data_IF_516461357189
#
_entry.id   IF_516461357189
#
_cell.length_a   1.000
_cell.length_b   1.000
_cell.length_c   1.000
_cell.angle_alpha   90.00
_cell.angle_beta   90.00
_cell.angle_gamma   90.00
#
_symmetry.space_group_name_H-M   'P 1'
#
loop_
_entity.id
_entity.type
_entity.pdbx_description
1 polymer ?
#
# COMPACT_ATOMS: atom_id res chain seq x y z
N UNK A 1 -54.87 78.24 -8.07
CA UNK A 1 -54.20 78.98 -8.77
C UNK A 1 -52.26 78.66 -8.77
N UNK A 2 -52.79 77.53 -9.73
CA UNK A 2 -51.23 77.18 -10.61
C UNK A 2 -50.63 78.06 -11.45
N UNK A 3 -49.30 78.32 -11.21
CA UNK A 3 -48.66 79.18 -11.93
C UNK A 3 -46.58 78.70 -11.42
N UNK A 4 -46.06 77.90 -11.85
CA UNK A 4 -44.26 77.84 -12.22
C UNK A 4 -44.21 76.84 -13.01
N UNK A 5 -43.29 77.29 -14.20
CA UNK A 5 -42.79 76.81 -15.17
C UNK A 5 -42.57 75.26 -15.11
N UNK A 6 -42.30 74.70 -16.33
CA UNK A 6 -41.49 73.52 -16.16
C UNK A 6 -40.01 73.08 -16.28
N UNK A 7 -39.26 72.45 -15.39
CA UNK A 7 -37.85 72.19 -15.48
C UNK A 7 -37.62 70.81 -16.59
N UNK A 8 -37.56 70.96 -17.67
CA UNK A 8 -36.68 70.02 -18.49
C UNK A 8 -36.08 68.92 -17.63
N UNK A 9 -36.82 68.03 -18.54
CA UNK A 9 -36.82 66.32 -18.63
C UNK A 9 -35.45 65.88 -19.89
N UNK A 10 -34.57 65.90 -19.58
CA UNK A 10 -33.28 65.09 -20.06
C UNK A 10 -34.13 63.71 -20.79
N UNK A 11 -34.61 63.68 -21.71
CA UNK A 11 -34.44 62.03 -22.38
C UNK A 11 -33.44 62.08 -22.93
N UNK A 12 -32.37 60.96 -21.58
CA UNK A 12 -31.43 59.96 -21.81
C UNK A 12 -32.51 58.57 -22.30
N UNK A 13 -32.10 58.45 -23.86
CA UNK A 13 -32.74 57.48 -24.40
C UNK A 13 -31.29 56.09 -24.25
N UNK A 14 -31.52 55.56 -23.07
CA UNK A 14 -31.10 54.36 -22.92
C UNK A 14 -31.11 53.14 -23.62
N UNK A 15 -31.15 53.43 -25.37
CA UNK A 15 -31.26 52.65 -26.26
C UNK A 15 -30.38 51.33 -25.94
N UNK A 16 -29.66 50.37 -24.93
CA UNK A 16 -28.85 49.71 -25.55
C UNK A 16 -28.67 48.69 -24.06
N UNK A 17 -29.74 48.16 -23.70
CA UNK A 17 -29.51 47.12 -22.43
C UNK A 17 -30.55 45.84 -22.85
N UNK A 18 -30.51 45.48 -23.67
CA UNK A 18 -31.98 44.33 -24.02
C UNK A 18 -31.64 42.89 -24.49
N UNK A 19 -30.19 42.99 -25.56
CA UNK A 19 -29.73 42.02 -25.73
C UNK A 19 -28.49 41.32 -26.05
N UNK A 20 -27.93 41.84 -24.70
CA UNK A 20 -26.59 41.19 -24.66
C UNK A 20 -26.77 40.24 -23.40
N UNK A 21 -27.47 40.35 -22.49
CA UNK A 21 -28.11 39.92 -21.35
C UNK A 21 -28.10 38.28 -21.73
N UNK A 22 -29.21 38.18 -22.55
CA UNK A 22 -29.68 37.05 -23.34
C UNK A 22 -28.85 35.92 -23.57
N UNK A 23 -27.90 36.66 -24.29
CA UNK A 23 -27.06 35.16 -24.64
C UNK A 23 -25.97 34.88 -23.39
N UNK A 24 -25.13 35.89 -22.45
CA UNK A 24 -24.44 35.64 -21.79
C UNK A 24 -25.45 34.41 -20.49
N UNK A 25 -26.41 34.45 -19.90
CA UNK A 25 -27.31 34.25 -19.49
C UNK A 25 -27.69 32.45 -20.08
N UNK A 26 -27.84 32.39 -21.63
CA UNK A 26 -28.25 31.32 -22.22
C UNK A 26 -26.94 30.48 -22.30
N UNK A 27 -25.83 30.88 -22.09
CA UNK A 27 -24.28 30.24 -22.76
C UNK A 27 -23.71 29.66 -21.01
N UNK A 28 -24.37 30.39 -20.08
CA UNK A 28 -24.15 30.14 -19.02
C UNK A 28 -24.75 28.55 -17.96
N UNK A 29 -26.52 29.15 -18.31
CA UNK A 29 -26.92 27.98 -18.04
C UNK A 29 -26.60 26.74 -18.72
N UNK A 30 -26.46 26.71 -19.92
CA UNK A 30 -25.19 25.59 -20.74
C UNK A 30 -24.96 25.22 -20.16
N UNK A 31 -23.40 25.62 -19.45
CA UNK A 31 -22.67 25.38 -18.88
C UNK A 31 -22.76 24.91 -17.60
N UNK A 32 -23.61 25.48 -16.92
CA UNK A 32 -24.05 24.47 -15.45
C UNK A 32 -24.68 23.52 -15.94
N UNK A 33 -25.99 23.30 -17.01
CA UNK A 33 -25.98 21.97 -16.91
C UNK A 33 -25.10 20.82 -17.47
N UNK A 34 -24.01 21.47 -18.17
CA UNK A 34 -22.36 20.56 -18.61
C UNK A 34 -21.95 20.00 -17.30
N UNK A 35 -22.16 20.94 -16.74
CA UNK A 35 -20.82 20.61 -15.58
C UNK A 35 -21.73 19.65 -14.04
N UNK A 36 -23.27 19.98 -14.13
CA UNK A 36 -24.38 18.82 -13.59
C UNK A 36 -24.10 17.29 -14.22
N UNK A 37 -23.97 17.80 -15.69
CA UNK A 37 -24.27 15.93 -16.00
C UNK A 37 -22.61 15.55 -15.94
N UNK A 38 -21.96 16.29 -16.00
CA UNK A 38 -20.26 15.72 -15.55
C UNK A 38 -19.96 15.41 -14.07
N UNK A 39 -20.35 16.10 -13.10
CA UNK A 39 -20.54 15.82 -11.53
C UNK A 39 -21.18 13.92 -11.67
N UNK A 40 -22.78 14.05 -12.28
CA UNK A 40 -23.30 13.41 -12.24
C UNK A 40 -22.73 12.02 -13.22
N UNK A 41 -22.27 12.01 -14.26
CA UNK A 41 -21.23 11.15 -14.43
C UNK A 41 -19.87 10.76 -13.53
N UNK A 42 -19.36 11.55 -12.92
CA UNK A 42 -18.43 11.22 -11.95
C UNK A 42 -18.61 10.24 -10.83
N UNK A 43 -19.80 11.15 -10.41
CA UNK A 43 -19.94 10.10 -8.95
C UNK A 43 -20.65 8.51 -9.63
N UNK A 44 -21.26 8.51 -10.65
CA UNK A 44 -21.44 7.09 -11.19
C UNK A 44 -19.85 5.90 -11.27
N UNK A 45 -19.26 6.65 -11.56
CA UNK A 45 -17.81 6.19 -12.05
C UNK A 45 -16.96 6.46 -10.71
N UNK A 46 -17.23 7.17 -9.84
CA UNK A 46 -16.56 6.95 -8.53
C UNK A 46 -17.24 5.41 -7.60
N UNK A 47 -18.85 5.80 -7.86
CA UNK A 47 -19.34 4.64 -7.12
C UNK A 47 -19.09 3.30 -7.71
N UNK A 48 -18.71 2.97 -9.28
CA UNK A 48 -18.56 1.71 -9.59
C UNK A 48 -16.94 1.48 -9.15
N UNK A 49 -16.25 2.98 -9.51
CA UNK A 49 -15.31 1.94 -8.39
C UNK A 49 -14.49 2.25 -7.40
N UNK A 50 -15.69 2.20 -6.20
CA UNK A 50 -16.07 1.35 -4.60
C UNK A 50 -16.83 0.52 -5.00
N UNK A 51 -17.50 0.12 -5.83
CA UNK A 51 -17.96 -1.25 -6.27
C UNK A 51 -16.92 -2.15 -6.15
N UNK A 52 -15.83 -1.99 -7.57
CA UNK A 52 -14.78 -2.84 -8.15
C UNK A 52 -13.66 -2.71 -7.01
N UNK A 53 -13.12 -1.66 -6.55
CA UNK A 53 -12.23 -0.61 -5.50
C UNK A 53 -13.04 -0.58 -4.77
N UNK A 54 -13.85 -1.10 -4.11
CA UNK A 54 -14.23 -0.77 -3.11
C UNK A 54 -13.18 -1.32 -1.54
N UNK A 55 -12.85 0.04 -0.75
CA UNK A 55 -11.74 0.12 0.44
C UNK A 55 -11.97 -1.32 0.96
N UNK A 56 -11.41 -1.89 1.30
CA UNK A 56 -11.41 -3.48 2.02
C UNK A 56 -11.09 -2.60 3.24
N UNK A 57 -12.11 -2.89 3.98
CA UNK A 57 -11.83 -2.19 5.57
C UNK A 57 -11.12 -3.04 5.75
N UNK A 58 -10.05 -2.62 6.18
CA UNK A 58 -8.88 -3.54 6.67
C UNK A 58 -9.44 -3.45 8.21
N UNK A 59 -10.59 -4.44 8.72
CA UNK A 59 -10.69 -4.50 9.96
C UNK A 59 -9.83 -5.54 10.48
N UNK A 60 -9.12 -5.05 11.98
CA UNK A 60 -8.52 -6.35 13.12
C UNK A 60 -9.20 -7.78 13.09
N UNK A 61 -9.05 -8.55 12.67
CA UNK A 61 -9.71 -9.98 12.85
C UNK A 61 -8.87 -10.50 14.00
N UNK A 62 -7.46 -10.39 14.63
CA UNK A 62 -7.25 -10.75 15.86
C UNK A 62 -5.60 -9.89 15.82
N UNK A 63 -5.21 -10.65 17.35
CA UNK A 63 -3.91 -10.26 17.59
C UNK A 63 -3.23 -11.28 18.39
N UNK A 64 -2.30 -11.69 17.67
CA UNK A 64 -1.21 -12.89 18.07
C UNK A 64 -0.19 -11.93 18.86
N UNK A 65 0.25 -12.64 19.39
CA UNK A 65 1.59 -12.77 20.19
C UNK A 65 2.67 -14.07 19.82
N UNK A 66 3.66 -13.41 19.18
CA UNK A 66 4.93 -14.46 18.36
C UNK A 66 5.94 -14.13 19.70
N UNK A 67 6.26 -15.61 20.59
CA UNK A 67 7.16 -15.53 21.64
C UNK A 67 8.55 -15.75 20.61
N UNK A 68 9.43 -15.24 20.74
CA UNK A 68 10.74 -15.51 20.15
C UNK A 68 11.90 -16.08 21.56
N UNK A 69 12.84 -17.10 21.25
CA UNK A 69 13.59 -17.37 21.56
C UNK A 69 14.80 -16.55 22.06
N UNK A 70 15.34 -15.70 21.41
CA UNK A 70 16.64 -14.74 21.87
C UNK A 70 15.74 -12.79 21.27
N UNK A 71 16.29 -12.14 22.28
CA UNK A 71 16.10 -11.18 22.24
C UNK A 71 16.86 -10.37 20.93
N UNK A 72 15.24 -10.35 20.16
CA UNK A 72 15.03 -9.58 18.32
C UNK A 72 14.73 -8.49 18.56
N UNK A 73 15.09 -7.65 17.31
CA UNK A 73 13.99 -6.33 16.87
C UNK A 73 13.33 -7.83 15.41
N UNK A 74 12.01 -7.42 15.41
CA UNK A 74 11.14 -7.51 14.34
C UNK A 74 11.86 -6.40 12.91
N UNK A 75 11.69 -7.20 11.83
CA UNK A 75 12.25 -6.69 11.22
C UNK A 75 11.49 -6.51 9.46
N UNK A 76 10.77 -7.89 8.94
CA UNK A 76 9.58 -7.83 7.96
C UNK A 76 9.42 -9.31 8.14
N UNK A 77 7.79 -9.56 7.23
CA UNK A 77 7.00 -10.70 7.12
C UNK A 77 6.73 -10.53 5.80
N UNK A 78 6.70 -12.22 5.14
CA UNK A 78 5.64 -11.82 4.09
C UNK A 78 5.09 -13.66 4.25
N UNK A 79 3.90 -13.34 3.48
CA UNK A 79 3.56 -14.71 3.26
C UNK A 79 3.24 -15.59 2.33
N UNK A 80 3.13 -16.92 2.38
CA UNK A 80 3.74 -17.66 1.38
C UNK A 80 2.60 -18.66 1.13
N UNK A 81 0.91 -18.13 0.75
CA UNK A 81 -0.10 -19.04 1.16
C UNK A 81 -0.61 -19.08 2.42
N UNK A 82 -0.76 -20.06 2.85
CA UNK A 82 -0.91 -20.42 4.59
C UNK A 82 0.50 -20.04 5.41
N UNK A 83 1.31 -20.11 4.72
CA UNK A 83 3.02 -20.28 5.41
C UNK A 83 3.12 -18.76 5.60
N UNK A 84 3.30 -18.46 6.95
CA UNK A 84 4.08 -17.18 7.12
C UNK A 84 5.69 -17.01 7.59
N UNK A 85 6.56 -16.55 6.80
CA UNK A 85 8.07 -16.33 7.33
C UNK A 85 7.97 -14.68 7.70
N UNK A 86 8.63 -14.76 9.22
CA UNK A 86 8.55 -13.43 9.62
C UNK A 86 10.53 -14.05 9.75
N UNK A 87 10.88 -12.56 9.85
CA UNK A 87 12.42 -12.16 9.79
C UNK A 87 12.79 -11.06 10.77
N UNK A 88 13.80 -11.62 11.82
CA UNK A 88 14.06 -10.96 13.23
C UNK A 88 15.92 -10.39 12.95
N UNK A 89 15.82 -9.28 13.45
CA UNK A 89 17.66 -8.93 13.58
C UNK A 89 17.89 -9.46 15.53
N UNK A 90 18.83 -10.59 15.38
CA UNK A 90 19.17 -11.00 16.94
C UNK A 90 20.33 -10.06 17.18
N UNK A 91 20.36 -9.31 18.73
CA UNK A 91 21.59 -8.99 19.51
C UNK A 91 22.53 -9.74 19.83
N UNK A 92 23.21 -10.49 18.95
CA UNK A 92 24.21 -11.50 19.68
C UNK A 92 25.23 -11.41 19.90
N UNK A 93 25.40 -11.48 21.74
CA UNK A 93 26.90 -10.77 21.81
C UNK A 93 28.29 -11.51 21.92
N UNK A 94 27.44 -13.33 21.83
CA UNK A 94 29.00 -14.18 22.19
C UNK A 94 28.48 -15.36 21.15
N UNK A 95 27.58 -15.66 20.74
CA UNK A 95 26.80 -16.61 19.60
C UNK A 95 26.97 -16.17 18.30
N UNK A 96 27.49 -17.77 17.91
CA UNK A 96 27.44 -17.75 15.93
C UNK A 96 25.74 -17.96 15.67
N UNK A 97 25.37 -16.83 14.70
CA UNK A 97 24.39 -17.05 14.48
C UNK A 97 23.71 -18.20 13.56
N UNK A 98 22.50 -18.70 13.70
CA UNK A 98 21.94 -19.28 12.79
C UNK A 98 20.70 -18.76 12.07
N UNK A 99 20.56 -20.19 11.24
CA UNK A 99 19.05 -19.78 10.36
C UNK A 99 17.92 -19.55 10.98
N UNK A 100 17.61 -20.54 12.32
CA UNK A 100 16.76 -19.75 13.40
C UNK A 100 16.79 -18.78 13.77
N UNK A 101 17.80 -18.15 14.26
CA UNK A 101 17.70 -17.04 15.24
C UNK A 101 17.23 -15.94 13.87
N UNK A 102 17.19 -15.76 13.13
CA UNK A 102 16.96 -14.73 11.96
C UNK A 102 15.66 -14.80 11.73
N UNK A 103 15.22 -15.88 11.00
CA UNK A 103 14.18 -16.57 10.46
C UNK A 103 13.41 -17.71 11.46
N UNK A 104 11.98 -17.37 11.32
CA UNK A 104 10.98 -18.16 11.73
C UNK A 104 9.93 -18.37 10.81
N UNK A 105 9.42 -19.47 10.49
CA UNK A 105 7.96 -20.04 9.52
C UNK A 105 7.26 -20.30 10.87
N UNK A 106 5.54 -20.04 10.36
CA UNK A 106 4.83 -20.01 11.07
C UNK A 106 3.48 -20.37 9.66
N UNK A 107 2.77 -21.42 10.34
CA UNK A 107 1.58 -21.71 9.43
C UNK A 107 0.34 -20.77 10.02
N UNK A 108 -0.45 -20.01 9.61
CA UNK A 108 -1.95 -19.58 9.89
C UNK A 108 -3.31 -20.32 9.79
N UNK A 109 -3.49 -20.32 10.57
CA UNK A 109 -5.21 -21.41 10.53
C UNK A 109 -6.37 -19.95 10.27
N UNK A 110 -6.64 -20.25 9.77
CA UNK A 110 -7.93 -19.59 9.41
C UNK A 110 -9.32 -19.73 10.45
N UNK A 111 -9.25 -20.98 10.56
CA UNK A 111 -10.80 -21.34 11.82
C UNK A 111 -10.14 -20.46 13.53
N UNK A 112 -9.02 -20.88 13.56
CA UNK A 112 -9.12 -20.07 14.97
C UNK A 112 -8.08 -18.81 15.23
N UNK A 113 -7.68 -18.28 14.02
CA UNK A 113 -7.11 -16.86 13.15
C UNK A 113 -5.93 -16.80 14.15
N UNK A 114 -5.15 -17.91 14.50
CA UNK A 114 -3.80 -18.02 15.58
C UNK A 114 -2.53 -18.33 14.44
N UNK A 115 -1.59 -18.51 14.68
CA UNK A 115 -0.23 -18.44 14.24
C UNK A 115 0.33 -19.89 14.98
N UNK A 116 1.01 -20.91 14.06
CA UNK A 116 1.70 -22.17 14.57
C UNK A 116 2.76 -22.36 14.21
N UNK A 117 3.81 -22.95 15.22
CA UNK A 117 5.13 -22.70 14.47
C UNK A 117 5.14 -23.80 13.68
N UNK A 118 5.95 -23.45 12.63
CA UNK A 118 6.17 -24.61 11.38
C UNK A 118 7.93 -25.01 11.32
N UNK A 119 8.04 -25.98 10.49
CA UNK A 119 9.46 -26.15 10.29
C UNK A 119 10.25 -25.24 9.44
N UNK A 120 11.84 -24.94 9.35
CA UNK A 120 12.28 -23.78 8.32
C UNK A 120 12.79 -24.85 6.81
N UNK A 121 12.35 -26.08 7.00
CA UNK A 121 12.55 -26.67 5.79
C UNK A 121 12.23 -25.75 4.61
N UNK A 122 11.37 -25.21 4.23
CA UNK A 122 11.02 -24.50 3.39
C UNK A 122 12.24 -23.47 2.96
N UNK A 123 13.09 -22.95 3.78
CA UNK A 123 14.05 -21.88 3.64
C UNK A 123 15.30 -22.82 3.83
N UNK A 124 15.31 -23.66 4.51
CA UNK A 124 16.25 -24.48 5.00
C UNK A 124 17.14 -24.98 3.74
N UNK A 125 17.47 -24.58 2.37
CA UNK A 125 17.88 -25.32 1.34
C UNK A 125 19.47 -25.35 1.53
N UNK A 126 20.16 -26.22 0.96
CA UNK A 126 21.44 -26.42 1.40
C UNK A 126 22.38 -24.70 0.70
N UNK A 127 22.55 -24.71 -0.71
CA UNK A 127 23.16 -23.72 -0.91
C UNK A 127 22.44 -22.57 -0.34
N UNK A 128 21.44 -21.94 -0.07
CA UNK A 128 21.24 -20.93 0.62
C UNK A 128 21.70 -20.57 2.02
N UNK A 129 21.62 -22.06 3.33
CA UNK A 129 22.15 -21.97 4.33
C UNK A 129 23.42 -21.47 4.25
N UNK A 130 24.14 -22.22 3.15
CA UNK A 130 25.89 -21.96 2.75
C UNK A 130 25.84 -20.45 2.76
N UNK A 131 25.26 -19.39 1.82
CA UNK A 131 25.21 -18.67 1.26
C UNK A 131 25.23 -17.55 2.81
N UNK A 132 24.00 -17.99 3.56
CA UNK A 132 23.88 -17.26 4.90
C UNK A 132 25.16 -17.43 5.67
N UNK A 133 25.09 -18.48 5.94
CA UNK A 133 26.66 -18.85 7.06
C UNK A 133 27.37 -17.76 6.89
N UNK A 134 28.22 -18.49 5.28
CA UNK A 134 29.36 -17.45 4.98
C UNK A 134 28.90 -15.68 5.46
N UNK A 135 27.93 -15.46 4.71
CA UNK A 135 27.53 -13.70 4.80
C UNK A 135 27.99 -13.57 6.23
N UNK A 136 27.23 -14.16 7.20
CA UNK A 136 27.09 -13.88 8.58
C UNK A 136 28.53 -14.37 9.55
N UNK A 137 29.56 -15.00 9.10
CA UNK A 137 31.03 -15.40 9.30
C UNK A 137 31.89 -14.05 8.49
N UNK A 138 31.84 -13.62 7.74
CA UNK A 138 32.95 -13.07 6.82
C UNK A 138 32.57 -11.62 7.50
N UNK A 139 31.28 -11.56 7.22
CA UNK A 139 30.65 -9.79 7.36
C UNK A 139 29.83 -9.73 8.65
N UNK A 140 30.38 -8.64 9.79
CA UNK A 140 30.06 -8.42 11.05
C UNK A 140 28.99 -7.85 11.40
N UNK A 141 28.89 -6.71 10.44
CA UNK A 141 27.88 -5.39 9.82
C UNK A 141 26.54 -6.30 9.46
N UNK A 142 26.50 -7.41 9.56
CA UNK A 142 25.40 -7.86 8.34
C UNK A 142 23.83 -8.29 9.22
N UNK A 143 22.80 -7.31 8.43
CA UNK A 143 21.97 -7.26 9.16
C UNK A 143 20.67 -7.35 8.27
N UNK A 144 19.40 -8.57 8.53
CA UNK A 144 18.07 -8.20 7.49
C UNK A 144 17.51 -7.35 7.66
N UNK A 145 16.85 -6.61 6.35
CA UNK A 145 16.17 -5.64 5.89
C UNK A 145 14.98 -5.98 5.61
N UNK A 146 14.55 -6.83 4.75
CA UNK A 146 13.36 -6.98 3.95
C UNK A 146 12.98 -8.15 3.36
N UNK A 147 12.18 -8.47 3.21
CA UNK A 147 11.50 -9.64 2.24
C UNK A 147 11.22 -8.87 0.55
N UNK A 148 11.37 -9.11 -0.49
CA UNK A 148 11.34 -8.98 -1.46
C UNK A 148 10.47 -10.01 -2.60
N UNK A 149 9.24 -9.79 -2.82
CA UNK A 149 8.76 -11.11 -4.01
C UNK A 149 8.80 -10.54 -5.80
N UNK A 150 9.41 -10.78 -6.01
CA UNK A 150 9.31 -10.57 -7.60
C UNK A 150 9.20 -11.73 -8.35
N UNK A 151 7.93 -11.50 -9.16
CA UNK A 151 7.17 -12.81 -9.95
C UNK A 151 7.11 -14.26 -8.84
N UNK A 152 7.45 -14.96 -9.37
CA UNK A 152 7.82 -16.08 -8.78
C UNK A 152 8.74 -16.72 -7.52
N UNK A 153 9.20 -15.44 -7.59
CA UNK A 153 10.45 -15.67 -6.83
C UNK A 153 10.64 -14.38 -5.41
N UNK A 154 11.10 -15.07 -4.07
CA UNK A 154 11.18 -14.74 -3.09
C UNK A 154 12.64 -14.01 -2.86
N UNK A 155 13.25 -12.92 -2.54
CA UNK A 155 14.24 -12.39 -2.19
C UNK A 155 14.51 -12.40 -0.64
N UNK A 156 15.74 -12.18 -0.15
CA UNK A 156 15.80 -11.72 1.19
C UNK A 156 16.89 -10.73 1.02
N UNK A 157 16.56 -9.82 1.69
CA UNK A 157 17.51 -8.74 1.20
C UNK A 157 18.58 -8.08 2.57
N UNK A 158 19.47 -7.98 2.39
CA UNK A 158 20.31 -8.19 3.60
C UNK A 158 21.10 -6.75 3.42
N UNK A 159 21.66 -6.27 4.53
CA UNK A 159 22.80 -4.94 4.31
C UNK A 159 24.00 -5.47 4.70
N UNK A 160 25.16 -5.67 4.67
CA UNK A 160 26.47 -5.98 4.86
C UNK A 160 27.32 -4.53 4.87
N UNK A 161 27.04 -3.67 5.97
CA UNK A 161 27.90 -2.67 5.99
C UNK A 161 27.23 -1.47 5.12
N UNK A 162 28.09 -0.84 4.21
CA UNK A 162 26.84 0.06 3.09
C UNK A 162 26.76 -0.55 1.90
N UNK A 163 26.89 -1.85 1.70
CA UNK A 163 26.46 -2.46 0.50
C UNK A 163 24.67 -3.61 0.68
N UNK A 164 24.38 -3.54 -0.66
CA UNK A 164 22.59 -4.67 -0.16
C UNK A 164 23.62 -5.92 -0.90
N UNK A 165 22.94 -6.53 -0.44
CA UNK A 165 22.98 -7.53 -0.79
C UNK A 165 22.17 -8.72 -0.45
N UNK A 166 21.58 -9.85 -1.63
CA UNK A 166 20.39 -10.36 -1.94
C UNK A 166 20.41 -11.84 -2.24
N UNK A 167 19.77 -12.45 -1.21
CA UNK A 167 20.05 -13.72 -1.69
C UNK A 167 18.65 -14.32 -2.30
N UNK A 168 18.17 -15.19 -3.49
CA UNK A 168 17.53 -15.52 -3.77
C UNK A 168 17.10 -16.99 -3.60
N UNK A 169 15.55 -17.05 -2.67
CA UNK A 169 14.79 -18.14 -2.60
C UNK A 169 13.75 -18.10 -3.85
N UNK A 170 14.19 -19.51 -3.78
CA UNK A 170 13.07 -20.15 -4.96
C UNK A 170 12.12 -21.30 -4.43
N UNK A 171 10.70 -20.48 -4.88
CA UNK A 171 10.13 -21.26 -4.41
C UNK A 171 8.72 -21.21 -5.60
N UNK A 172 8.28 -22.44 -5.67
CA UNK A 172 7.41 -22.68 -7.04
C UNK A 172 5.78 -21.96 -6.95
N UNK A 173 4.80 -22.08 -7.51
CA UNK A 173 3.47 -21.28 -8.19
C UNK A 173 2.77 -20.82 -6.72
N UNK A 174 3.58 -21.37 -5.62
CA UNK A 174 2.75 -20.61 -4.04
C UNK A 174 3.09 -19.38 -4.18
N UNK A 175 3.62 -18.33 -4.56
CA UNK A 175 3.96 -17.06 -4.41
C UNK A 175 3.03 -16.21 -5.36
N UNK A 176 2.77 -17.26 -6.78
CA UNK A 176 1.44 -16.65 -7.74
C UNK A 176 -0.16 -15.93 -7.02
N UNK A 177 -0.45 -16.63 -5.88
CA UNK A 177 -1.50 -16.99 -5.42
C UNK A 177 -1.86 -15.69 -4.20
N UNK A 178 -0.54 -15.24 -3.66
CA UNK A 178 -0.55 -13.98 -3.24
C UNK A 178 -0.64 -12.93 -3.21
N UNK A 179 -1.25 -12.78 -3.81
CA UNK A 179 -2.00 -11.08 -4.55
C UNK A 179 -2.41 -10.35 -2.65
N UNK A 180 -1.65 -9.91 -1.75
CA UNK A 180 -1.75 -9.14 -0.71
C UNK A 180 -1.24 -7.87 -1.53
N UNK A 181 -1.41 -6.90 -2.93
CA UNK A 181 -1.37 -5.96 -3.35
C UNK A 181 -2.17 -6.26 -4.76
N UNK A 182 -3.10 -6.22 -4.50
CA UNK A 182 -4.23 -5.92 -5.74
C UNK A 182 -5.51 -5.03 -5.12
#
# INVERSE_FOLDING_TARGET
MATANPEIELEEKTEGVTLEGGTYEIIRKRLETQAETLRLRLHKLNEARKEVFGAIESKLIATNRIATENNCSPQDMVALGPLFIFGYNVQVRLKSIELADVFSVFRYDSQDHSFHTAPLDLIAHEKFVQDFLEMYKFYKDTVFLKFAVLGPHLYMVFQVGKRLRTLRFLNGPLLAKTGIYQ
#
